data_IF_982500198666
#
_entry.id   IF_982500198666
#
_cell.length_a   1.000
_cell.length_b   1.000
_cell.length_c   1.000
_cell.angle_alpha   90.00
_cell.angle_beta   90.00
_cell.angle_gamma   90.00
#
_symmetry.space_group_name_H-M   'P 1'
#
loop_
_entity.id
_entity.type
_entity.pdbx_description
1 polymer ?
#
# COMPACT_ATOMS: atom_id res chain seq x y z
N UNK A 1 -16.19 -62.21 6.96
CA UNK A 1 -14.71 -61.72 6.70
C UNK A 1 -13.82 -62.31 5.65
N UNK A 2 -13.71 -61.43 4.47
CA UNK A 2 -13.18 -62.13 3.59
C UNK A 2 -11.57 -62.19 3.17
N UNK A 3 -11.24 -63.37 3.53
CA UNK A 3 -9.41 -63.34 3.65
C UNK A 3 -9.17 -63.03 2.19
N UNK A 4 -8.03 -61.76 2.12
CA UNK A 4 -7.49 -61.39 0.76
C UNK A 4 -6.20 -62.20 1.21
N UNK A 5 -6.12 -62.91 -0.38
CA UNK A 5 -4.81 -63.72 -0.23
C UNK A 5 -3.52 -62.84 -0.75
N UNK A 6 -2.34 -62.89 -0.23
CA UNK A 6 -1.27 -62.24 -0.33
C UNK A 6 -0.84 -61.62 -1.58
N UNK A 7 -1.53 -62.82 -2.81
CA UNK A 7 -0.42 -62.80 -3.96
C UNK A 7 -1.49 -61.51 -4.98
N UNK A 8 -2.48 -61.49 -4.64
CA UNK A 8 -3.18 -60.23 -5.55
C UNK A 8 -2.68 -58.57 -4.98
N UNK A 9 -2.59 -58.67 -3.55
CA UNK A 9 -2.30 -57.35 -3.39
C UNK A 9 -0.98 -56.87 -3.75
N UNK A 10 0.18 -58.14 -4.09
CA UNK A 10 1.52 -57.40 -4.71
C UNK A 10 0.97 -56.62 -6.25
N UNK A 11 -0.02 -57.53 -7.15
CA UNK A 11 -0.01 -57.11 -8.65
C UNK A 11 -1.05 -55.98 -8.38
N UNK A 12 -1.71 -55.09 -7.75
CA UNK A 12 -1.89 -53.73 -8.14
C UNK A 12 -1.63 -53.01 -7.35
N UNK A 13 -0.29 -52.90 -6.68
CA UNK A 13 0.68 -51.87 -6.31
C UNK A 13 1.45 -51.50 -7.40
N UNK A 14 1.81 -52.49 -8.11
CA UNK A 14 2.78 -52.45 -9.42
C UNK A 14 1.96 -51.74 -10.17
N UNK A 15 0.93 -51.37 -10.27
CA UNK A 15 -0.03 -50.56 -12.08
C UNK A 15 -0.07 -49.22 -11.44
N UNK A 16 -0.39 -48.87 -9.70
CA UNK A 16 -0.44 -47.90 -9.22
C UNK A 16 0.67 -47.15 -9.69
N UNK A 17 1.63 -47.46 -9.10
CA UNK A 17 2.87 -47.01 -9.17
C UNK A 17 3.58 -46.43 -10.16
N UNK A 18 3.26 -46.87 -11.68
CA UNK A 18 3.47 -46.73 -12.95
C UNK A 18 2.79 -45.56 -13.53
N UNK A 19 0.89 -45.21 -13.01
CA UNK A 19 0.38 -44.30 -13.75
C UNK A 19 0.98 -42.81 -12.81
N UNK A 20 1.43 -43.40 -11.65
CA UNK A 20 1.32 -41.84 -10.56
C UNK A 20 2.82 -41.45 -10.81
N UNK A 21 3.88 -41.68 -11.49
CA UNK A 21 4.99 -41.10 -12.09
C UNK A 21 4.83 -40.48 -13.39
N UNK A 22 3.91 -41.02 -14.60
CA UNK A 22 3.72 -40.09 -15.67
C UNK A 22 2.80 -38.96 -15.53
N UNK A 23 2.35 -38.73 -14.17
CA UNK A 23 1.54 -37.64 -14.29
C UNK A 23 2.41 -36.31 -13.70
N UNK A 24 3.52 -37.06 -12.36
CA UNK A 24 4.11 -35.86 -12.08
C UNK A 24 5.08 -34.92 -12.99
N UNK A 25 5.74 -36.08 -14.21
CA UNK A 25 6.54 -35.23 -15.25
C UNK A 25 5.74 -34.34 -15.81
N UNK A 26 4.91 -34.49 -16.09
CA UNK A 26 4.22 -33.14 -17.11
C UNK A 26 3.85 -31.74 -16.34
N UNK A 27 3.68 -32.24 -14.95
CA UNK A 27 2.91 -30.72 -13.64
C UNK A 27 4.67 -29.96 -13.71
N UNK A 28 5.76 -30.55 -13.23
CA UNK A 28 6.97 -29.76 -13.38
C UNK A 28 7.51 -28.62 -14.26
N UNK A 29 6.77 -28.55 -15.39
CA UNK A 29 7.32 -27.67 -16.35
C UNK A 29 5.99 -26.54 -16.65
N UNK A 30 4.75 -26.51 -15.67
CA UNK A 30 4.42 -25.29 -15.61
C UNK A 30 4.46 -24.32 -14.48
N UNK A 31 5.04 -24.69 -13.94
CA UNK A 31 5.92 -23.75 -12.27
C UNK A 31 6.84 -22.87 -12.28
N UNK A 32 7.04 -22.50 -13.73
CA UNK A 32 8.09 -21.15 -13.85
C UNK A 32 7.55 -20.37 -14.88
N UNK A 33 6.14 -19.81 -14.20
CA UNK A 33 5.37 -18.10 -14.34
C UNK A 33 5.85 -17.77 -12.85
N UNK A 34 7.37 -16.85 -13.82
CA UNK A 34 7.87 -15.76 -12.90
C UNK A 34 6.64 -14.68 -12.83
N UNK A 35 6.10 -14.61 -12.00
CA UNK A 35 5.45 -13.25 -11.11
C UNK A 35 6.04 -12.02 -11.77
N UNK A 36 5.10 -11.13 -12.51
CA UNK A 36 6.15 -10.27 -12.89
C UNK A 36 6.14 -9.62 -11.63
N UNK A 37 7.62 -9.60 -11.81
CA UNK A 37 7.83 -8.23 -10.68
C UNK A 37 7.61 -6.88 -10.85
N UNK A 38 6.85 -6.35 -9.82
CA UNK A 38 6.17 -4.98 -9.93
C UNK A 38 7.66 -4.20 -10.25
N UNK A 39 7.68 -3.12 -10.62
CA UNK A 39 8.67 -2.01 -11.73
C UNK A 39 8.95 -1.64 -10.29
N UNK A 40 10.20 -1.80 -9.76
CA UNK A 40 11.11 -1.07 -8.72
C UNK A 40 10.64 0.47 -9.11
N UNK A 41 10.52 0.78 -7.93
CA UNK A 41 9.86 2.30 -7.98
C UNK A 41 11.18 3.15 -8.20
N UNK A 42 10.64 3.93 -9.22
CA UNK A 42 11.80 4.80 -9.40
C UNK A 42 12.08 5.68 -8.33
N UNK A 43 13.10 5.91 -8.23
CA UNK A 43 13.39 6.88 -7.08
C UNK A 43 12.81 8.26 -7.31
N UNK A 44 12.20 8.76 -6.63
CA UNK A 44 11.00 10.05 -6.32
C UNK A 44 11.61 11.14 -6.98
N UNK A 45 11.33 11.24 -8.24
CA UNK A 45 11.80 12.76 -9.24
C UNK A 45 11.86 13.93 -8.40
N UNK A 46 13.21 14.72 -8.23
CA UNK A 46 12.67 16.28 -7.83
C UNK A 46 11.19 16.66 -7.69
N UNK A 47 11.15 17.34 -6.57
CA UNK A 47 9.74 17.92 -5.94
C UNK A 47 8.64 18.65 -7.36
N UNK A 48 8.31 18.19 -8.08
CA UNK A 48 7.29 19.17 -9.53
C UNK A 48 6.69 20.60 -8.64
N UNK A 49 7.03 21.06 -9.25
CA UNK A 49 6.88 22.84 -8.79
C UNK A 49 5.15 22.66 -8.28
N UNK A 50 4.42 22.82 -7.41
CA UNK A 50 3.07 23.02 -7.08
C UNK A 50 2.19 24.05 -8.63
N UNK A 51 1.73 23.34 -8.91
CA UNK A 51 1.18 23.65 -10.56
C UNK A 51 -0.94 23.39 -9.68
N UNK A 52 -1.44 25.11 -10.93
CA UNK A 52 -3.13 24.83 -10.22
C UNK A 52 -3.67 23.36 -10.30
N UNK A 53 -3.20 22.39 -11.47
CA UNK A 53 -3.69 21.33 -12.15
C UNK A 53 -3.27 20.12 -10.78
N UNK A 54 -2.07 20.39 -10.11
CA UNK A 54 -1.71 19.93 -9.47
C UNK A 54 -2.43 19.71 -7.80
N UNK A 55 -2.02 20.90 -7.52
CA UNK A 55 -3.64 21.49 -6.61
C UNK A 55 -4.82 20.57 -6.37
N UNK A 56 -5.19 20.90 -7.77
CA UNK A 56 -6.89 20.28 -7.87
C UNK A 56 -7.21 18.98 -7.61
N UNK A 57 -5.71 18.32 -8.48
CA UNK A 57 -5.81 17.01 -8.44
C UNK A 57 -5.74 16.27 -7.03
N UNK A 58 -4.57 16.91 -6.46
CA UNK A 58 -4.35 17.08 -4.31
C UNK A 58 -5.31 17.04 -3.67
N UNK A 59 -6.36 17.66 -4.00
CA UNK A 59 -7.50 18.00 -3.20
C UNK A 59 -8.16 17.04 -3.78
N UNK A 60 -8.21 16.34 -4.58
CA UNK A 60 -9.08 15.46 -4.96
C UNK A 60 -9.05 13.98 -3.99
N UNK A 61 -7.66 13.41 -4.33
CA UNK A 61 -7.07 13.04 -3.06
C UNK A 61 -6.89 13.21 -2.04
N UNK A 62 -6.64 13.97 -1.45
CA UNK A 62 -7.12 14.73 -0.24
C UNK A 62 -8.03 14.19 0.55
N UNK A 63 -9.06 14.73 -0.66
CA UNK A 63 -11.02 14.39 0.46
C UNK A 63 -10.96 12.69 0.62
N UNK A 64 -10.31 12.20 -0.92
CA UNK A 64 -10.75 10.13 -0.23
C UNK A 64 -9.78 9.87 0.30
N UNK A 65 -8.78 10.53 0.37
CA UNK A 65 -8.06 9.56 1.04
C UNK A 65 -7.85 10.00 3.19
N UNK A 66 -7.36 11.55 3.10
CA UNK A 66 -6.87 12.03 3.92
C UNK A 66 -7.76 12.55 5.02
N UNK A 67 -8.90 13.29 4.47
CA UNK A 67 -9.79 14.09 5.11
C UNK A 67 -10.51 13.54 6.42
N UNK A 68 -10.47 12.22 6.24
CA UNK A 68 -11.30 11.64 7.66
C UNK A 68 -10.63 11.52 8.77
N UNK A 69 -8.99 12.07 9.28
CA UNK A 69 -8.82 11.97 10.24
C UNK A 69 -8.06 13.70 9.95
N UNK A 70 -7.67 14.08 8.96
CA UNK A 70 -7.03 15.60 8.90
C UNK A 70 -8.05 16.53 8.84
N UNK A 71 -9.22 16.18 8.61
CA UNK A 71 -10.05 17.48 8.30
C UNK A 71 -10.49 17.27 6.58
N UNK A 72 -11.76 17.98 6.45
CA UNK A 72 -11.96 18.84 5.07
C UNK A 72 -10.91 20.06 4.69
N UNK A 73 -10.33 21.04 5.77
CA UNK A 73 -10.11 22.05 5.36
C UNK A 73 -8.44 21.86 6.09
N UNK A 74 -7.83 20.29 6.43
CA UNK A 74 -6.80 20.52 6.86
C UNK A 74 -6.01 20.70 8.26
N UNK A 75 -7.48 21.21 9.31
CA UNK A 75 -7.29 22.00 10.61
C UNK A 75 -6.70 20.67 11.64
N UNK A 76 -7.13 19.17 11.08
CA UNK A 76 -7.12 17.69 12.22
C UNK A 76 -8.08 17.78 12.95
N UNK A 77 -9.19 17.88 12.36
CA UNK A 77 -11.02 18.13 13.11
C UNK A 77 -11.58 16.71 12.05
N UNK A 78 -10.87 15.73 11.37
CA UNK A 78 -12.26 14.81 10.78
C UNK A 78 -12.72 13.92 11.82
N UNK A 79 -13.47 13.45 11.36
CA UNK A 79 -14.59 12.55 12.22
C UNK A 79 -13.85 11.18 12.74
N UNK A 80 -12.38 10.75 12.25
CA UNK A 80 -11.60 9.97 12.96
C UNK A 80 -10.40 10.16 14.09
N UNK A 81 -10.13 11.88 13.98
CA UNK A 81 -9.25 12.09 15.12
C UNK A 81 -9.52 12.34 16.42
N UNK A 82 -11.15 11.75 16.44
CA UNK A 82 -11.33 11.29 18.18
C UNK A 82 -11.13 10.24 18.60
N UNK A 83 -10.74 9.53 17.31
CA UNK A 83 -10.03 8.41 18.43
C UNK A 83 -8.94 8.18 18.31
N UNK A 84 -7.94 9.17 18.08
CA UNK A 84 -6.69 9.41 18.43
C UNK A 84 -6.21 10.05 19.77
N UNK A 85 -4.94 9.80 20.09
CA UNK A 85 -4.54 10.26 21.63
C UNK A 85 -4.15 11.58 21.95
N UNK A 86 -4.01 11.99 20.44
CA UNK A 86 -3.85 13.82 20.61
C UNK A 86 -4.04 14.45 19.34
N UNK A 87 -3.67 15.43 19.40
CA UNK A 87 -4.55 16.80 17.90
C UNK A 87 -3.39 16.36 16.62
N UNK A 88 -3.88 16.08 15.96
CA UNK A 88 -3.23 16.20 14.20
C UNK A 88 -2.23 17.80 14.00
N UNK A 89 -1.83 17.94 13.14
CA UNK A 89 -0.92 19.38 13.31
C UNK A 89 -2.23 19.63 11.66
N UNK A 90 -2.39 21.17 12.53
CA UNK A 90 -2.84 21.90 11.23
C UNK A 90 -2.36 22.68 10.15
N UNK A 91 -3.04 21.73 9.00
CA UNK A 91 -2.17 22.61 7.85
C UNK A 91 -2.30 23.71 7.57
N UNK A 92 -3.43 24.46 7.82
CA UNK A 92 -3.84 26.13 7.64
C UNK A 92 -3.25 26.80 8.28
N UNK A 93 -2.17 26.52 9.59
CA UNK A 93 -1.02 27.57 10.11
C UNK A 93 -0.05 27.27 9.21
N UNK A 94 0.88 28.51 9.04
CA UNK A 94 1.79 28.80 8.25
C UNK A 94 3.26 28.40 9.31
N UNK A 95 2.86 28.48 10.37
CA UNK A 95 4.13 27.93 11.92
C UNK A 95 4.33 26.71 11.66
N UNK A 96 3.01 26.08 11.72
CA UNK A 96 3.44 24.59 11.59
C UNK A 96 4.23 24.17 10.49
N UNK A 97 3.41 24.82 9.23
CA UNK A 97 3.66 24.11 8.04
C UNK A 97 5.48 24.56 8.10
N UNK A 98 5.79 25.52 8.53
CA UNK A 98 7.16 25.92 8.24
C UNK A 98 8.13 24.93 8.67
N UNK A 99 7.79 24.61 9.66
CA UNK A 99 8.56 23.64 10.63
C UNK A 99 8.79 21.84 10.10
N UNK A 100 7.50 21.91 8.86
CA UNK A 100 7.28 20.28 8.37
C UNK A 100 8.38 20.54 6.85
N UNK A 101 9.13 19.98 6.82
CA UNK A 101 10.08 19.71 5.67
C UNK A 101 9.20 18.72 4.77
N UNK A 102 9.30 19.03 3.38
CA UNK A 102 8.49 18.10 2.18
C UNK A 102 8.78 16.68 2.05
N UNK A 103 10.13 16.76 2.14
CA UNK A 103 11.21 15.03 2.43
C UNK A 103 10.02 14.49 3.22
N UNK A 104 9.97 15.13 4.67
CA UNK A 104 9.22 14.31 5.71
C UNK A 104 7.86 14.43 5.74
N UNK A 105 7.43 15.05 4.76
CA UNK A 105 5.71 15.10 4.54
C UNK A 105 5.86 13.43 3.52
N UNK A 106 6.16 13.94 2.54
CA UNK A 106 6.20 12.84 1.23
C UNK A 106 6.67 11.25 1.83
N UNK A 107 8.05 11.35 2.58
CA UNK A 107 8.18 9.98 3.57
C UNK A 107 7.07 9.21 4.56
N UNK A 108 6.34 10.36 5.16
CA UNK A 108 5.24 10.00 5.77
C UNK A 108 3.98 9.56 5.19
N UNK A 109 3.48 10.00 4.28
CA UNK A 109 2.40 9.73 3.47
C UNK A 109 2.93 8.73 2.56
N UNK A 110 4.26 8.23 2.02
CA UNK A 110 4.51 7.11 1.52
C UNK A 110 4.82 6.11 2.35
N UNK A 111 5.49 5.90 3.57
CA UNK A 111 4.83 4.77 3.81
C UNK A 111 4.35 4.46 5.65
N UNK A 112 3.71 5.92 5.82
CA UNK A 112 3.42 5.74 7.04
C UNK A 112 3.97 6.05 8.31
N UNK A 113 3.40 6.25 9.32
CA UNK A 113 3.93 7.03 10.55
C UNK A 113 3.47 6.31 11.86
N UNK A 114 4.21 5.69 13.08
CA UNK A 114 3.29 5.10 13.82
C UNK A 114 4.55 6.46 14.87
N UNK A 115 3.28 7.51 15.53
CA UNK A 115 3.01 8.19 17.14
C UNK A 115 2.63 7.91 18.08
N UNK A 116 3.14 8.60 18.97
CA UNK A 116 1.88 8.73 20.15
C UNK A 116 0.74 9.44 19.90
N UNK A 117 0.80 10.12 19.01
CA UNK A 117 -1.19 10.48 18.72
C UNK A 117 -1.71 9.31 17.94
N UNK A 118 -1.33 8.68 17.15
CA UNK A 118 -1.63 7.32 16.45
C UNK A 118 -0.98 6.63 15.22
N UNK A 119 -1.23 6.05 14.62
CA UNK A 119 -0.92 5.59 13.29
C UNK A 119 -1.65 6.36 12.16
N UNK A 120 -1.04 6.73 10.92
CA UNK A 120 -1.05 6.89 9.83
C UNK A 120 -0.66 6.15 9.14
N UNK A 121 -1.39 5.19 7.96
CA UNK A 121 -1.68 4.13 7.03
C UNK A 121 -0.18 4.14 6.26
N UNK A 122 0.37 3.66 5.65
CA UNK A 122 1.40 3.42 4.16
C UNK A 122 0.45 4.46 3.18
N UNK A 123 0.76 4.94 2.01
CA UNK A 123 -0.12 5.42 0.86
C UNK A 123 0.75 4.98 -0.21
N UNK A 124 1.85 4.30 -0.55
CA UNK A 124 2.22 3.42 -1.76
C UNK A 124 2.00 2.52 -2.04
N UNK A 125 1.23 1.79 -1.98
CA UNK A 125 0.15 0.98 -2.35
C UNK A 125 -1.21 1.41 -2.67
N UNK A 126 -2.01 2.79 -2.98
CA UNK A 126 -2.71 3.40 -2.86
C UNK A 126 -2.76 4.65 -4.20
N UNK A 127 -1.83 5.69 -4.32
CA UNK A 127 -0.80 6.19 -4.92
C UNK A 127 -0.12 5.99 -5.71
N UNK A 128 0.51 6.70 -6.69
CA UNK A 128 1.80 6.71 -7.39
C UNK A 128 2.15 7.74 -6.70
N UNK A 129 3.68 8.00 -6.77
CA UNK A 129 4.56 8.99 -6.51
C UNK A 129 4.33 10.34 -6.68
N UNK A 130 3.96 10.37 -8.09
CA UNK A 130 3.37 11.65 -8.28
C UNK A 130 1.89 12.13 -7.70
N UNK A 131 0.83 11.67 -7.53
CA UNK A 131 -0.47 11.80 -6.95
C UNK A 131 0.15 12.06 -5.03
N UNK A 132 0.82 11.68 -4.36
CA UNK A 132 1.60 12.03 -3.45
C UNK A 132 2.01 13.30 -3.83
N UNK A 133 2.87 13.63 -4.48
CA UNK A 133 3.29 14.94 -4.06
C UNK A 133 2.28 15.54 -4.98
N UNK A 134 1.57 15.64 -5.33
CA UNK A 134 -0.13 16.42 -5.79
C UNK A 134 -0.75 16.67 -4.02
N UNK A 135 -0.68 15.97 -3.22
CA UNK A 135 -1.21 15.65 -2.19
C UNK A 135 -0.44 16.95 -1.23
N UNK A 136 0.82 16.47 -1.50
CA UNK A 136 1.55 17.42 -0.26
C UNK A 136 1.20 18.92 -1.39
N UNK A 137 1.30 19.22 -2.44
CA UNK A 137 0.72 20.54 -3.29
C UNK A 137 -0.09 21.11 -2.57
N UNK A 138 -1.01 20.30 -2.46
CA UNK A 138 -2.41 20.73 -1.99
C UNK A 138 -2.56 21.24 -0.47
N UNK A 139 -1.44 20.11 0.11
CA UNK A 139 -1.56 20.50 1.73
C UNK A 139 -0.52 21.44 1.97
N UNK A 140 0.10 22.16 1.42
CA UNK A 140 1.16 23.10 0.75
C UNK A 140 0.06 24.68 1.02
N UNK A 141 -0.97 24.64 -0.23
CA UNK A 141 -1.84 25.16 -0.23
C UNK A 141 -2.84 25.64 1.10
N UNK A 142 -3.55 25.25 1.66
CA UNK A 142 -3.98 25.51 3.01
C UNK A 142 -3.57 26.02 3.85
N UNK A 143 -2.09 26.42 3.86
CA UNK A 143 -1.46 27.29 4.63
C UNK A 143 -2.04 28.94 4.15
N UNK A 144 -2.40 29.86 5.37
CA UNK A 144 -3.00 30.44 5.32
C UNK A 144 -2.10 31.95 6.06
#
# INVERSE_FOLDING_TARGET
>A
MKNCRLNDCRLQISAVLTAAFSVFCLTALYANQTKPAAPAAKPAAPAAKATPASIANGETLYKRQCQTCHGATGVGDGPASKFLKGKLPNFTDKAVMAKMKDEEILETVTNGVKTEVGTMPPFKAKMKPEEIQDVMNFVHSLAK
#
